data_IF_318684048965
#
_entry.id   IF_318684048965
#
_cell.length_a   1.000
_cell.length_b   1.000
_cell.length_c   1.000
_cell.angle_alpha   90.00
_cell.angle_beta   90.00
_cell.angle_gamma   90.00
#
_symmetry.space_group_name_H-M   'P 1'
#
loop_
_entity.id
_entity.type
_entity.pdbx_description
1 polymer ?
#
# COMPACT_ATOMS: atom_id res chain seq x y z
N UNK A 1 9.21 7.60 17.88
CA UNK A 1 9.31 6.12 17.11
C UNK A 1 8.60 6.51 15.76
N UNK A 2 8.54 6.76 14.84
CA UNK A 2 7.36 6.71 13.86
C UNK A 2 6.40 5.66 13.90
N UNK A 3 5.66 5.55 14.10
CA UNK A 3 4.32 4.76 14.19
C UNK A 3 3.65 4.98 12.48
N UNK A 4 4.17 3.29 11.82
CA UNK A 4 4.11 3.03 10.53
C UNK A 4 1.98 3.40 10.50
N UNK A 5 1.67 3.33 11.32
CA UNK A 5 -0.08 4.04 11.10
C UNK A 5 -0.18 4.88 12.63
N UNK A 6 -1.32 5.82 12.39
CA UNK A 6 -1.51 7.11 13.24
C UNK A 6 -2.60 5.90 13.99
N UNK A 7 -3.02 5.15 14.42
CA UNK A 7 -4.15 4.63 14.90
C UNK A 7 -5.42 5.83 15.29
N UNK A 8 -5.45 6.66 15.85
CA UNK A 8 -5.94 7.26 16.36
C UNK A 8 -6.87 8.02 14.92
N UNK A 9 -5.79 8.48 14.38
CA UNK A 9 -6.55 8.81 12.29
C UNK A 9 -7.11 8.05 11.39
N UNK A 10 -6.44 6.73 11.61
CA UNK A 10 -7.09 5.39 11.32
C UNK A 10 -8.86 5.04 11.73
N UNK A 11 -8.88 5.24 13.27
CA UNK A 11 -10.10 5.13 13.65
C UNK A 11 -10.95 6.08 13.57
N UNK A 12 -10.72 7.47 13.34
CA UNK A 12 -11.51 8.54 12.69
C UNK A 12 -11.88 8.15 11.44
N UNK A 13 -11.13 7.95 10.51
CA UNK A 13 -11.44 7.68 9.33
C UNK A 13 -12.66 6.38 9.03
N UNK A 14 -12.67 5.83 9.98
CA UNK A 14 -13.79 5.02 10.11
C UNK A 14 -14.89 5.50 11.22
N UNK A 15 -15.24 6.86 11.62
CA UNK A 15 -16.12 7.75 12.58
C UNK A 15 -15.95 6.84 14.00
N UNK A 16 -15.20 6.11 14.10
CA UNK A 16 -14.99 5.22 15.63
C UNK A 16 -15.48 3.84 15.23
N UNK A 17 -15.75 3.31 14.38
CA UNK A 17 -16.01 2.21 14.29
C UNK A 17 -14.92 1.29 13.86
N UNK A 18 -14.58 0.73 15.28
CA UNK A 18 -13.52 -0.98 15.60
C UNK A 18 -13.79 -1.96 14.43
N UNK A 19 -14.97 -1.99 14.26
CA UNK A 19 -15.21 -3.54 13.97
C UNK A 19 -14.80 -3.25 11.64
N UNK A 20 -15.38 -2.02 11.71
CA UNK A 20 -15.01 -1.54 10.36
C UNK A 20 -13.70 -1.53 10.36
N UNK A 21 -12.55 -0.89 11.10
CA UNK A 21 -11.42 -0.88 11.10
C UNK A 21 -10.50 -2.47 10.74
N UNK A 22 -11.14 -3.13 11.55
CA UNK A 22 -10.97 -4.69 11.82
C UNK A 22 -11.40 -5.48 10.37
N UNK A 23 -12.20 -5.08 9.40
CA UNK A 23 -12.73 -5.41 8.51
C UNK A 23 -12.09 -5.01 7.48
N UNK A 24 -11.70 -3.29 7.43
CA UNK A 24 -10.61 -3.28 6.46
C UNK A 24 -9.13 -3.44 6.65
N UNK A 25 -8.49 -3.66 7.58
CA UNK A 25 -7.66 -4.46 7.86
C UNK A 25 -6.98 -5.74 7.49
N UNK A 26 -8.14 -6.71 7.51
CA UNK A 26 -8.61 -8.44 7.24
C UNK A 26 -8.44 -8.16 5.34
N UNK A 27 -9.49 -6.89 4.92
CA UNK A 27 -9.40 -7.17 3.69
C UNK A 27 -8.03 -6.66 2.52
N UNK A 28 -7.23 -5.66 3.31
CA UNK A 28 -5.94 -5.18 2.86
C UNK A 28 -5.23 -5.99 3.14
N UNK A 29 -4.75 -7.23 4.02
CA UNK A 29 -3.91 -8.69 4.83
C UNK A 29 -4.12 -9.52 3.34
N UNK A 30 -5.86 -9.82 2.96
CA UNK A 30 -6.38 -10.56 1.84
C UNK A 30 -5.39 -10.00 0.68
N UNK A 31 -5.46 -9.01 0.23
CA UNK A 31 -5.09 -8.78 -1.09
C UNK A 31 -3.79 -8.48 -1.11
N UNK A 32 -2.81 -7.93 -0.22
CA UNK A 32 -1.75 -7.55 -0.31
C UNK A 32 -0.94 -8.56 -0.60
N UNK A 33 -0.94 -10.23 -1.06
CA UNK A 33 -0.01 -10.80 -1.70
C UNK A 33 -0.41 -10.64 -3.16
N UNK A 34 -1.08 -10.66 -3.42
CA UNK A 34 -1.64 -10.48 -4.77
C UNK A 34 -1.00 -9.23 -5.78
N UNK A 35 -1.23 -8.14 -4.87
CA UNK A 35 -0.58 -7.21 -5.03
C UNK A 35 0.37 -6.85 -5.83
N UNK A 36 1.17 -6.95 -4.27
CA UNK A 36 2.82 -7.25 -4.56
C UNK A 36 3.14 -7.85 -5.50
N UNK A 37 2.94 -9.38 -5.63
CA UNK A 37 3.54 -10.09 -6.95
C UNK A 37 3.04 -9.19 -7.85
N UNK A 38 2.00 -8.64 -8.36
CA UNK A 38 1.43 -7.57 -9.62
C UNK A 38 2.64 -6.80 -9.74
N UNK A 39 2.96 -5.91 -8.69
CA UNK A 39 4.46 -4.80 -8.86
C UNK A 39 5.31 -5.57 -9.28
N UNK A 40 5.73 -6.32 -8.70
CA UNK A 40 6.93 -6.86 -8.68
C UNK A 40 6.54 -7.62 -10.34
N UNK A 41 5.80 -8.29 -10.69
CA UNK A 41 5.80 -9.06 -11.99
C UNK A 41 5.78 -7.78 -13.00
N UNK A 42 4.90 -6.85 -13.14
CA UNK A 42 4.96 -5.68 -13.72
C UNK A 42 6.51 -4.98 -14.06
N UNK A 43 6.71 -4.74 -13.13
CA UNK A 43 8.52 -4.28 -12.49
C UNK A 43 9.45 -5.16 -13.86
N UNK A 44 9.26 -6.55 -13.48
CA UNK A 44 10.18 -7.57 -14.38
C UNK A 44 9.66 -7.94 -15.75
N UNK A 45 8.40 -7.31 -15.83
CA UNK A 45 8.22 -7.44 -17.20
C UNK A 45 8.04 -5.98 -18.29
N UNK A 46 8.43 -4.48 -17.78
CA UNK A 46 8.46 -3.34 -18.07
C UNK A 46 6.82 -3.10 -18.37
N UNK A 47 6.09 -3.85 -17.89
CA UNK A 47 4.55 -3.18 -18.00
C UNK A 47 3.93 -2.15 -17.00
N UNK A 48 4.17 -0.83 -17.67
CA UNK A 48 3.57 0.22 -16.58
C UNK A 48 2.19 0.68 -15.81
N UNK A 49 1.38 -0.54 -17.20
CA UNK A 49 0.10 -0.50 -16.76
C UNK A 49 -0.30 -1.73 -15.60
N UNK A 50 0.58 -2.49 -15.88
CA UNK A 50 0.36 -3.51 -14.26
C UNK A 50 0.76 -2.74 -13.23
N UNK A 51 2.09 -2.64 -13.26
CA UNK A 51 2.36 -1.05 -12.35
C UNK A 51 1.42 -0.19 -11.75
N UNK A 52 0.88 0.53 -12.75
CA UNK A 52 -0.48 1.71 -12.20
C UNK A 52 -1.21 0.93 -11.63
N UNK A 53 -1.71 0.16 -12.22
CA UNK A 53 -3.15 -0.46 -11.55
C UNK A 53 -2.67 -1.29 -9.91
N UNK A 54 -1.91 -2.02 -10.37
CA UNK A 54 -1.51 -2.47 -8.94
C UNK A 54 -1.26 -1.45 -7.67
N UNK A 55 -0.72 -0.32 -7.76
CA UNK A 55 0.09 0.60 -7.68
C UNK A 55 -1.15 1.46 -6.74
N UNK A 56 -2.20 1.68 -8.14
CA UNK A 56 -3.35 2.35 -7.75
C UNK A 56 -4.29 1.65 -6.49
N UNK A 57 -4.60 0.52 -6.42
CA UNK A 57 -5.12 -0.42 -5.35
C UNK A 57 -4.77 -0.11 -4.45
N UNK A 58 -3.49 -0.34 -3.65
CA UNK A 58 -2.45 -0.39 -3.20
C UNK A 58 -2.82 0.93 -2.45
N UNK A 59 -2.56 1.94 -3.14
CA UNK A 59 -2.70 3.31 -2.63
C UNK A 59 -3.98 3.67 -1.94
N UNK A 60 -5.16 3.30 -2.78
CA UNK A 60 -6.71 3.26 -2.21
C UNK A 60 -6.78 2.59 -1.08
N UNK A 61 -6.22 1.39 -0.82
CA UNK A 61 -6.36 0.80 0.28
C UNK A 61 -5.35 1.19 1.58
N UNK A 62 -4.14 1.46 1.44
CA UNK A 62 -3.32 2.09 2.50
C UNK A 62 -3.82 3.23 3.16
N UNK A 63 -4.47 4.31 2.06
CA UNK A 63 -5.36 5.62 2.12
C UNK A 63 -6.39 5.11 3.56
N UNK A 64 -6.66 4.12 4.07
CA UNK A 64 -7.71 3.94 5.12
C UNK A 64 -7.26 3.91 6.38
N UNK A 65 -5.73 3.47 6.56
CA UNK A 65 -4.78 3.50 7.54
C UNK A 65 -4.21 4.58 8.40
N UNK A 66 -4.05 5.51 7.38
CA UNK A 66 -3.19 6.45 7.70
C UNK A 66 -2.35 6.61 7.43
N UNK A 67 -1.58 5.38 6.51
CA UNK A 67 -0.36 4.61 5.98
C UNK A 67 0.36 5.77 5.27
N UNK A 68 0.69 7.08 5.76
CA UNK A 68 1.45 8.20 4.85
C UNK A 68 2.30 7.46 4.40
N UNK A 69 2.98 6.83 4.43
CA UNK A 69 4.90 6.54 3.81
C UNK A 69 4.49 5.64 2.61
N UNK A 70 3.17 4.24 2.23
CA UNK A 70 3.01 3.48 1.84
C UNK A 70 1.77 4.38 0.77
N UNK A 71 1.20 4.92 1.34
CA UNK A 71 0.39 5.55 0.46
C UNK A 71 0.93 6.83 -0.70
N UNK A 72 2.11 7.40 -0.53
CA UNK A 72 2.50 8.05 -1.33
C UNK A 72 3.97 7.27 -2.02
N UNK A 73 4.49 6.27 -1.14
CA UNK A 73 5.14 5.41 -2.48
C UNK A 73 4.34 4.72 -3.68
N UNK A 74 3.09 4.19 -3.33
CA UNK A 74 2.21 3.33 -4.17
C UNK A 74 1.93 5.07 -5.05
N UNK A 75 1.61 5.98 -4.55
CA UNK A 75 1.11 7.19 -5.26
C UNK A 75 2.27 7.83 -6.48
N UNK A 76 3.74 7.29 -6.29
CA UNK A 76 4.69 7.58 -7.29
C UNK A 76 4.81 6.61 -8.07
N UNK A 77 5.07 5.24 -7.65
CA UNK A 77 4.75 4.31 -8.86
C UNK A 77 3.50 4.30 -9.70
N UNK A 78 2.34 4.09 -9.21
CA UNK A 78 0.89 4.46 -10.15
C UNK A 78 1.65 5.90 -11.15
N UNK A 79 1.96 6.93 -11.07
CA UNK A 79 2.91 7.89 -11.70
C UNK A 79 3.13 7.40 -12.56
N UNK A 80 4.93 6.59 -12.30
CA UNK A 80 6.05 5.84 -12.68
C UNK A 80 4.97 5.10 -14.15
N UNK A 81 4.46 4.16 -13.73
CA UNK A 81 3.51 3.15 -14.47
C UNK A 81 2.77 3.94 -15.77
N UNK A 82 1.97 5.39 -15.38
CA UNK A 82 0.96 5.75 -15.95
C UNK A 82 2.08 6.64 -17.07
N UNK A 83 3.29 6.88 -16.37
CA UNK A 83 3.66 7.86 -17.59
C UNK A 83 4.51 7.32 -18.11
N UNK A 84 5.08 5.83 -17.92
CA UNK A 84 5.83 4.93 -18.66
C UNK A 84 7.33 4.61 -18.44
N UNK A 85 7.68 5.41 -17.55
CA UNK A 85 9.04 5.47 -17.07
C UNK A 85 9.04 4.71 -15.84
N UNK A 86 9.34 3.30 -15.44
CA UNK A 86 9.47 2.49 -14.79
C UNK A 86 11.10 2.62 -14.31
N UNK A 87 12.01 3.72 -14.78
CA UNK A 87 13.36 3.61 -14.17
C UNK A 87 13.87 3.46 -12.62
N UNK A 88 13.05 4.43 -12.43
CA UNK A 88 13.49 4.76 -10.77
C UNK A 88 12.67 3.27 -10.17
N UNK A 89 11.54 2.78 -10.53
CA UNK A 89 10.47 2.22 -9.81
C UNK A 89 11.08 0.84 -9.01
N UNK A 90 11.88 0.27 -9.60
CA UNK A 90 12.72 -0.81 -8.65
C UNK A 90 12.94 -0.35 -7.57
N UNK A 91 13.51 0.48 -7.32
CA UNK A 91 14.28 1.34 -6.05
C UNK A 91 12.86 2.01 -5.35
N UNK A 92 11.66 2.47 -5.86
CA UNK A 92 10.90 3.23 -5.26
C UNK A 92 9.60 1.87 -4.90
N UNK A 93 10.19 0.81 -5.41
CA UNK A 93 9.13 -0.64 -4.78
C UNK A 93 9.99 -1.48 -3.83
N UNK A 94 11.03 -1.27 -3.70
CA UNK A 94 12.20 -1.81 -1.97
C UNK A 94 11.75 -1.02 -1.46
N UNK A 95 11.59 0.31 -1.05
CA UNK A 95 11.14 0.87 -0.27
C UNK A 95 9.40 0.79 -0.19
N UNK A 96 8.74 0.70 -0.90
CA UNK A 96 7.65 0.28 -0.80
C UNK A 96 7.67 -1.12 0.18
N UNK A 97 8.39 -2.21 -0.55
CA UNK A 97 8.25 -3.64 0.74
C UNK A 97 8.39 -3.48 1.89
N UNK A 98 9.16 -2.48 2.11
CA UNK A 98 10.14 -1.98 3.87
C UNK A 98 8.92 -1.66 4.54
N UNK A 99 7.81 -0.55 3.88
CA UNK A 99 7.08 0.42 4.42
C UNK A 99 5.66 -0.79 5.10
N UNK A 100 5.36 -1.51 3.79
CA UNK A 100 4.00 -2.82 3.47
C UNK A 100 4.11 -3.88 4.52
N UNK A 101 5.95 -3.79 4.85
CA UNK A 101 6.10 -5.02 6.56
C UNK A 101 5.50 -4.86 7.48
N UNK A 102 6.17 -3.51 7.35
CA UNK A 102 5.78 -2.74 8.88
C UNK A 102 4.07 -2.35 9.53
N UNK A 103 3.57 -2.09 7.86
CA UNK A 103 2.03 -1.80 7.87
C UNK A 103 1.47 -3.04 8.16
N UNK A 104 1.88 -4.36 7.90
CA UNK A 104 0.71 -5.42 7.35
C UNK A 104 1.18 -5.99 8.98
N UNK A 105 2.68 -5.77 9.46
CA UNK A 105 3.00 -6.07 11.13
C UNK A 105 1.81 -4.99 12.14
N UNK A 106 1.91 -4.16 11.91
CA UNK A 106 0.92 -3.57 12.82
C UNK A 106 -0.93 -3.49 12.50
N UNK A 107 -0.84 -3.99 11.30
CA UNK A 107 -2.49 -4.93 11.05
C UNK A 107 -3.21 -5.80 11.93
N UNK A 108 -2.00 -6.52 11.82
CA UNK A 108 -1.90 -7.94 12.33
C UNK A 108 -2.26 -7.44 13.81
N UNK A 109 -2.23 -6.60 14.46
CA UNK A 109 -2.30 -6.48 15.81
C UNK A 109 -3.04 -5.83 16.32
N UNK A 110 -4.56 -5.46 15.07
CA UNK A 110 -5.73 -4.96 14.94
C UNK A 110 -6.94 -6.11 14.86
N UNK A 111 -5.98 -6.96 13.71
CA UNK A 111 -7.59 -7.88 13.26
C UNK A 111 -7.70 -8.68 13.77
#
# INVERSE_FOLDING_TARGET
>A
MNLTIDRDLALARVEGDVELLQDLAQIFLGELPQLTDRLRTGLACDDGKAVQHAAHALKGSAGNFAATAVFELAKQLEAMGRDGDLSEAPITYEALEAELDRLKNALTDLA
#
